data_IF_583347765515
#
_entry.id   IF_583347765515
#
_cell.length_a   1.000
_cell.length_b   1.000
_cell.length_c   1.000
_cell.angle_alpha   90.00
_cell.angle_beta   90.00
_cell.angle_gamma   90.00
#
_symmetry.space_group_name_H-M   'P 1'
#
loop_
_entity.id
_entity.type
_entity.pdbx_description
1 polymer ?
#
# COMPACT_ATOMS: atom_id res chain seq x y z
N UNK A 1 -0.51 -62.36 4.48
CA UNK A 1 -1.66 -61.19 4.37
C UNK A 1 -1.61 -60.39 5.75
N UNK A 2 -1.25 -59.10 4.94
CA UNK A 2 -0.85 -57.82 6.11
C UNK A 2 -2.05 -57.02 6.00
N UNK A 3 -2.84 -57.60 7.17
CA UNK A 3 -3.78 -57.15 7.22
C UNK A 3 -4.19 -55.10 6.69
N UNK A 4 -5.03 -54.36 6.34
CA UNK A 4 -4.75 -53.21 5.97
C UNK A 4 -5.24 -52.16 7.14
N UNK A 5 -4.12 -51.63 7.85
CA UNK A 5 -4.70 -50.74 8.96
C UNK A 5 -5.55 -49.57 8.62
N UNK A 6 -6.70 -49.81 8.91
CA UNK A 6 -7.88 -48.82 8.64
C UNK A 6 -7.24 -47.10 9.08
N UNK A 7 -7.31 -46.44 8.28
CA UNK A 7 -7.29 -44.96 8.45
C UNK A 7 -7.94 -44.17 9.74
N UNK A 8 -7.97 -44.02 10.52
CA UNK A 8 -8.41 -42.95 11.39
C UNK A 8 -8.93 -41.58 10.24
N UNK A 9 -10.00 -41.19 10.91
CA UNK A 9 -10.66 -40.39 10.18
C UNK A 9 -10.42 -38.78 11.11
N UNK A 10 -9.34 -38.23 10.68
CA UNK A 10 -8.91 -37.00 11.95
C UNK A 10 -9.61 -35.76 11.64
N UNK A 11 -10.40 -35.52 10.08
CA UNK A 11 -11.31 -34.09 9.87
C UNK A 11 -13.03 -34.96 10.40
N UNK A 12 -13.04 -35.43 11.51
CA UNK A 12 -14.94 -36.22 12.11
C UNK A 12 -15.59 -35.09 12.40
N UNK A 13 -16.55 -35.02 12.80
CA UNK A 13 -17.25 -34.32 13.40
C UNK A 13 -17.08 -33.78 14.46
N UNK A 14 -16.71 -33.99 15.54
CA UNK A 14 -16.05 -33.87 16.46
C UNK A 14 -14.83 -32.41 16.37
N UNK A 15 -14.05 -32.67 15.41
CA UNK A 15 -13.14 -31.91 15.05
C UNK A 15 -13.66 -30.33 14.57
N UNK A 16 -14.76 -30.33 13.07
CA UNK A 16 -15.60 -29.40 12.92
C UNK A 16 -16.48 -28.83 14.29
N UNK A 17 -17.30 -29.26 14.72
CA UNK A 17 -17.13 -28.64 16.02
C UNK A 17 -16.59 -28.04 16.95
N UNK A 18 -15.70 -27.93 16.80
CA UNK A 18 -14.44 -27.17 17.74
C UNK A 18 -13.51 -26.41 16.79
N UNK A 19 -13.66 -26.71 15.51
CA UNK A 19 -12.45 -25.98 14.53
C UNK A 19 -12.60 -24.00 14.66
N UNK A 20 -12.08 -23.44 15.45
CA UNK A 20 -11.96 -22.24 15.11
C UNK A 20 -11.37 -21.68 14.00
N UNK A 21 -12.17 -21.23 13.24
CA UNK A 21 -12.17 -20.39 12.00
C UNK A 21 -11.00 -19.37 12.08
N UNK A 22 -9.96 -19.10 11.27
CA UNK A 22 -9.33 -18.13 11.22
C UNK A 22 -9.82 -16.44 10.28
N UNK A 23 -10.01 -15.47 11.19
CA UNK A 23 -10.24 -14.21 10.35
C UNK A 23 -10.52 -14.87 8.63
N UNK A 24 -11.84 -13.87 8.22
CA UNK A 24 -12.06 -14.27 6.98
C UNK A 24 -10.71 -13.86 5.64
N UNK A 25 -10.12 -12.12 6.07
CA UNK A 25 -9.37 -11.95 5.25
C UNK A 25 -7.68 -12.79 4.89
N UNK A 26 -7.91 -13.41 6.34
CA UNK A 26 -6.54 -14.37 7.00
C UNK A 26 -6.56 -15.91 6.01
N UNK A 27 -7.70 -16.45 5.92
CA UNK A 27 -8.31 -17.41 5.41
C UNK A 27 -8.41 -17.47 3.61
N UNK A 28 -8.65 -16.07 3.23
CA UNK A 28 -8.38 -15.57 1.88
C UNK A 28 -7.16 -15.30 1.63
N UNK A 29 -6.04 -15.60 2.32
CA UNK A 29 -4.47 -15.36 1.95
C UNK A 29 -4.43 -13.71 1.45
N UNK A 30 -4.83 -12.86 1.92
CA UNK A 30 -5.13 -11.23 1.43
C UNK A 30 -4.51 -10.69 1.83
N UNK A 31 -4.52 -10.56 3.66
CA UNK A 31 -4.09 -9.80 4.68
C UNK A 31 -3.43 -10.34 6.28
N UNK A 32 -1.72 -9.76 6.22
CA UNK A 32 -0.97 -10.23 7.19
C UNK A 32 -1.82 -8.89 8.47
N UNK A 33 -2.25 -9.75 9.11
CA UNK A 33 -3.34 -9.12 10.76
C UNK A 33 -2.31 -8.33 11.47
N UNK A 34 -0.70 -9.24 11.90
CA UNK A 34 0.20 -8.58 12.10
C UNK A 34 0.70 -7.49 11.75
N UNK A 35 1.43 -7.24 10.55
CA UNK A 35 1.92 -5.92 9.89
C UNK A 35 1.01 -5.40 9.89
N UNK A 36 -0.59 -5.28 9.57
CA UNK A 36 -1.79 -4.39 9.74
C UNK A 36 -1.97 -3.79 10.78
N UNK A 37 -1.80 -4.38 12.08
CA UNK A 37 -2.08 -3.92 13.27
C UNK A 37 -0.89 -3.23 13.81
N UNK A 38 0.03 -2.68 13.09
CA UNK A 38 1.53 -2.28 13.65
C UNK A 38 1.17 -0.78 12.64
N UNK A 39 0.94 -0.76 11.43
CA UNK A 39 0.77 -0.13 10.37
C UNK A 39 -0.55 0.85 10.58
N UNK A 40 -1.82 0.24 11.71
CA UNK A 40 -3.23 1.13 11.24
C UNK A 40 -3.17 2.05 12.30
N UNK A 41 -2.51 1.02 13.93
CA UNK A 41 -2.50 2.02 15.13
C UNK A 41 -2.24 2.88 14.69
N UNK A 42 -3.05 4.02 15.82
CA UNK A 42 -2.36 5.26 15.68
C UNK A 42 -1.96 5.74 17.63
N UNK A 43 -0.88 6.15 17.83
CA UNK A 43 -0.92 6.92 19.37
C UNK A 43 -2.23 7.51 19.95
N UNK A 44 -2.83 6.80 21.15
CA UNK A 44 -3.93 7.14 21.54
C UNK A 44 -3.70 9.04 21.66
N UNK A 45 -3.15 9.12 22.14
CA UNK A 45 -3.03 11.24 22.11
C UNK A 45 -2.96 11.74 21.03
N UNK A 46 -3.04 11.19 20.02
CA UNK A 46 -3.62 11.96 18.81
C UNK A 46 -4.94 11.56 17.97
N UNK A 47 -5.41 10.88 19.28
CA UNK A 47 -7.05 11.00 19.32
C UNK A 47 -7.78 10.74 17.88
N UNK A 48 -8.46 11.55 17.37
CA UNK A 48 -9.02 11.46 15.56
C UNK A 48 -8.12 11.58 14.71
N UNK A 49 -7.09 12.00 14.90
CA UNK A 49 -5.61 11.99 13.65
C UNK A 49 -5.32 10.75 13.05
N UNK A 50 -5.98 10.60 11.88
CA UNK A 50 -5.91 9.48 10.71
C UNK A 50 -4.41 8.98 10.25
N UNK A 51 -3.87 8.22 10.86
CA UNK A 51 -2.56 7.41 10.13
C UNK A 51 -2.81 6.87 8.58
N UNK A 52 -2.56 7.16 8.09
CA UNK A 52 -2.49 7.22 6.86
C UNK A 52 -1.26 6.44 6.05
N UNK A 53 -1.71 5.41 5.25
CA UNK A 53 -0.81 4.26 4.44
C UNK A 53 -1.06 4.38 3.13
N UNK A 54 0.11 4.26 2.25
CA UNK A 54 0.25 4.02 0.67
C UNK A 54 0.14 2.65 0.61
N UNK A 55 -0.98 1.86 -0.08
CA UNK A 55 -1.15 0.61 -0.47
C UNK A 55 -0.93 0.68 -1.73
N UNK A 56 0.03 -0.16 -2.23
CA UNK A 56 0.81 -0.75 -3.48
C UNK A 56 0.40 -1.97 -3.65
N UNK A 57 -0.47 -2.58 -4.65
CA UNK A 57 -0.61 -4.02 -4.79
C UNK A 57 -0.29 -3.94 -6.30
N UNK A 58 0.19 -5.00 -6.79
CA UNK A 58 0.32 -5.53 -8.36
C UNK A 58 -0.83 -6.32 -8.05
N UNK A 59 -1.67 -6.47 -9.62
CA UNK A 59 -1.99 -8.02 -9.95
C UNK A 59 -1.28 -8.46 -11.19
N UNK A 60 -1.64 -9.34 -11.62
CA UNK A 60 -1.19 -9.84 -12.89
C UNK A 60 -1.25 -8.74 -14.36
N UNK A 61 -1.97 -7.98 -14.24
CA UNK A 61 -1.54 -6.57 -15.72
C UNK A 61 -1.86 -5.26 -15.16
N UNK A 62 -1.92 -4.85 -13.69
CA UNK A 62 -2.39 -3.87 -13.04
C UNK A 62 -2.07 -3.41 -12.12
N UNK A 63 -1.71 -2.07 -11.64
CA UNK A 63 -0.75 -1.77 -10.15
C UNK A 63 -1.54 -0.70 -9.94
N UNK A 64 -2.35 -1.23 -8.77
CA UNK A 64 -3.03 -0.43 -7.48
C UNK A 64 -1.87 0.54 -6.42
N UNK A 65 -2.11 1.64 -6.53
CA UNK A 65 -1.97 2.98 -5.66
C UNK A 65 -2.98 3.38 -5.07
N UNK A 66 -3.11 3.47 -3.79
CA UNK A 66 -4.35 4.02 -3.05
C UNK A 66 -3.25 4.55 -1.21
N UNK A 67 -4.10 5.72 -1.27
CA UNK A 67 -4.04 6.30 0.70
C UNK A 67 -5.24 6.00 1.06
N UNK A 68 -5.18 5.45 2.10
CA UNK A 68 -5.58 4.84 2.95
C UNK A 68 -5.85 5.17 4.35
N UNK A 69 -7.19 5.31 5.06
CA UNK A 69 -6.74 5.51 6.29
C UNK A 69 -7.70 4.74 7.51
N UNK A 70 -7.93 3.76 8.37
CA UNK A 70 -8.85 2.80 9.23
C UNK A 70 -9.46 3.61 9.94
N UNK A 71 -10.74 3.20 10.04
CA UNK A 71 -12.22 3.75 10.42
C UNK A 71 -12.82 1.77 11.05
N UNK A 72 -13.54 2.29 12.05
CA UNK A 72 -14.36 0.95 12.84
C UNK A 72 -14.94 0.36 11.69
N UNK A 73 -15.86 1.18 10.55
CA UNK A 73 -16.37 0.55 9.81
C UNK A 73 -15.83 -0.09 8.86
N UNK A 74 -14.65 0.61 8.75
CA UNK A 74 -13.85 -0.21 7.28
C UNK A 74 -12.45 1.31 6.88
N UNK A 75 -11.84 0.71 5.87
CA UNK A 75 -10.92 1.23 5.53
C UNK A 75 -11.42 2.88 4.64
N UNK A 76 -11.00 3.58 4.91
CA UNK A 76 -11.40 5.33 4.16
C UNK A 76 -10.28 4.97 2.84
N UNK A 77 -10.57 5.21 1.51
CA UNK A 77 -9.95 5.69 0.61
C UNK A 77 -9.67 6.98 0.56
N UNK A 78 -8.84 7.39 0.66
CA UNK A 78 -8.54 9.22 0.49
C UNK A 78 -8.66 9.21 -0.96
N UNK A 79 -7.54 9.12 -1.90
CA UNK A 79 -7.31 8.68 -3.29
C UNK A 79 -6.58 7.13 -3.62
N UNK A 80 -7.17 7.17 -5.22
CA UNK A 80 -6.07 6.00 -5.96
C UNK A 80 -5.50 6.55 -7.02
N UNK A 81 -5.04 5.92 -7.88
CA UNK A 81 -4.33 5.69 -8.78
C UNK A 81 -4.07 4.35 -9.26
N UNK A 82 -4.36 3.90 -10.81
CA UNK A 82 -4.32 3.04 -11.16
C UNK A 82 -3.52 3.03 -12.73
N UNK A 83 -2.68 1.71 -12.85
CA UNK A 83 -2.24 2.04 -13.84
C UNK A 83 -2.54 1.73 -15.61
N UNK A 84 -3.75 1.21 -15.40
CA UNK A 84 -4.82 1.24 -16.69
C UNK A 84 -5.45 2.19 -16.96
N UNK A 85 -4.87 3.46 -15.80
CA UNK A 85 -4.60 5.09 -16.51
C UNK A 85 -3.83 5.56 -16.97
N UNK A 86 -2.70 5.56 -16.99
CA UNK A 86 -1.24 5.65 -17.75
C UNK A 86 -1.34 5.68 -19.11
N UNK A 87 -2.18 4.85 -19.82
CA UNK A 87 -2.80 5.19 -21.23
C UNK A 87 -2.63 6.85 -21.89
N UNK A 88 -3.70 7.58 -20.62
CA UNK A 88 -3.55 9.47 -20.98
C UNK A 88 -2.64 10.14 -20.93
N UNK A 89 -1.35 9.41 -20.06
CA UNK A 89 -0.60 10.45 -20.03
C UNK A 89 0.98 9.68 -20.87
N UNK A 90 0.28 8.90 -22.22
CA UNK A 90 1.23 8.64 -22.86
C UNK A 90 2.37 7.13 -23.14
N UNK A 91 1.31 6.61 -21.39
CA UNK A 91 1.99 5.39 -21.49
C UNK A 91 1.05 3.88 -21.72
N UNK A 92 1.33 3.70 -22.94
CA UNK A 92 0.28 2.93 -23.84
C UNK A 92 0.48 1.35 -23.49
N UNK A 93 1.85 0.92 -23.35
CA UNK A 93 2.36 -0.60 -23.00
C UNK A 93 2.93 -0.72 -21.79
N UNK A 94 2.91 -2.06 -21.38
CA UNK A 94 3.73 -2.18 -19.90
C UNK A 94 3.77 -1.51 -18.81
N UNK A 95 2.45 -1.48 -18.46
CA UNK A 95 2.17 -1.10 -17.41
C UNK A 95 2.29 -1.10 -15.55
N UNK A 96 2.34 -3.01 -15.95
CA UNK A 96 3.34 -3.81 -14.91
C UNK A 96 4.81 -3.74 -14.55
N UNK A 97 5.50 -2.96 -15.45
CA UNK A 97 6.76 -2.52 -14.98
C UNK A 97 7.33 -1.92 -14.00
N UNK A 98 8.71 -1.67 -13.67
CA UNK A 98 9.26 -0.86 -12.85
C UNK A 98 8.82 0.64 -13.00
N UNK A 99 8.93 1.57 -14.79
CA UNK A 99 8.22 2.46 -14.76
C UNK A 99 7.20 3.00 -14.57
N UNK A 100 5.96 2.00 -14.94
CA UNK A 100 4.69 2.10 -14.71
C UNK A 100 4.63 2.43 -13.48
N UNK A 101 5.40 1.31 -11.95
CA UNK A 101 4.81 1.59 -10.72
C UNK A 101 5.12 2.75 -10.39
N UNK A 102 6.82 3.39 -11.06
CA UNK A 102 6.82 4.80 -10.69
C UNK A 102 6.08 5.80 -11.24
N UNK A 103 5.37 5.84 -12.30
CA UNK A 103 4.48 6.82 -12.85
C UNK A 103 3.29 6.56 -12.26
N UNK A 104 2.33 5.50 -11.73
CA UNK A 104 1.12 5.26 -10.96
C UNK A 104 1.52 5.96 -9.68
N UNK A 105 3.02 5.53 -8.50
CA UNK A 105 3.00 6.36 -7.55
C UNK A 105 3.45 7.97 -7.80
N UNK A 106 3.99 8.32 -8.51
CA UNK A 106 3.74 9.76 -8.83
C UNK A 106 2.48 10.72 -9.16
N UNK A 107 1.78 9.44 -10.00
CA UNK A 107 0.07 10.03 -9.99
C UNK A 107 -0.88 10.04 -8.43
N UNK A 108 -0.24 8.91 -7.79
CA UNK A 108 -1.23 9.10 -6.69
C UNK A 108 -0.81 10.74 -5.82
N UNK A 109 0.51 10.39 -5.73
CA UNK A 109 0.79 11.70 -5.17
C UNK A 109 0.53 13.31 -5.99
N UNK A 110 0.47 13.50 -6.79
CA UNK A 110 0.24 14.66 -7.56
C UNK A 110 -1.45 14.90 -7.15
N UNK A 111 -1.77 13.71 -7.10
CA UNK A 111 -3.67 13.73 -7.77
C UNK A 111 -4.08 13.69 -5.87
N UNK A 112 -3.66 13.40 -5.38
CA UNK A 112 -3.39 13.74 -3.37
C UNK A 112 -3.41 15.13 -3.18
N UNK A 113 -2.13 15.74 -3.56
CA UNK A 113 -1.89 16.82 -3.61
C UNK A 113 -2.69 18.09 -3.64
N UNK A 114 -2.97 17.72 -5.23
CA UNK A 114 -4.31 19.01 -5.45
C UNK A 114 -5.43 18.36 -5.05
N UNK A 115 -5.81 17.54 -4.52
CA UNK A 115 -6.91 17.51 -3.80
C UNK A 115 -6.97 18.07 -1.83
N UNK A 116 -5.87 18.53 -1.43
CA UNK A 116 -5.59 18.85 -0.65
C UNK A 116 -4.97 20.45 -0.77
N UNK A 117 -4.91 20.57 -2.05
CA UNK A 117 -4.27 21.90 -1.94
C UNK A 117 -2.68 22.14 -1.85
N UNK A 118 -1.91 21.76 -1.80
CA UNK A 118 -0.53 21.31 -1.29
C UNK A 118 0.17 21.23 -3.20
N UNK A 119 -0.19 20.86 -3.43
CA UNK A 119 0.57 20.38 -5.38
C UNK A 119 1.48 21.89 -5.46
N UNK A 120 1.11 23.31 -5.38
CA UNK A 120 2.19 23.72 -5.65
C UNK A 120 3.16 24.18 -4.35
N UNK A 121 3.26 23.61 -3.31
CA UNK A 121 4.03 23.95 -1.87
C UNK A 121 5.10 23.03 -2.32
N UNK A 122 4.65 21.48 -2.42
CA UNK A 122 5.32 20.27 -2.54
C UNK A 122 5.58 19.52 -4.15
N UNK A 123 6.61 20.34 -4.62
CA UNK A 123 6.17 20.27 -5.90
C UNK A 123 6.87 18.51 -6.43
N UNK A 124 8.04 18.22 -5.48
CA UNK A 124 8.58 17.35 -5.19
C UNK A 124 9.99 17.42 -5.86
N UNK A 125 10.43 16.06 -6.71
CA UNK A 125 12.01 16.14 -7.77
C UNK A 125 11.32 16.50 -8.92
N UNK A 126 11.49 17.59 -9.18
CA UNK A 126 11.11 17.90 -10.93
C UNK A 126 11.91 17.30 -12.18
N UNK A 127 13.16 17.02 -11.66
CA UNK A 127 14.35 16.48 -12.47
C UNK A 127 14.64 15.59 -11.96
N UNK A 128 13.84 14.20 -12.74
CA UNK A 128 14.55 12.67 -11.85
C UNK A 128 15.58 12.29 -11.93
N UNK A 129 16.47 12.58 -10.78
CA UNK A 129 18.11 12.02 -11.07
C UNK A 129 17.97 10.39 -10.50
N UNK A 130 17.28 9.83 -9.58
CA UNK A 130 17.28 9.03 -9.10
C UNK A 130 18.00 8.39 -7.39
N UNK A 131 18.17 10.00 -7.05
CA UNK A 131 19.02 9.75 -5.71
C UNK A 131 18.34 9.90 -5.03
N UNK A 132 18.23 9.74 -3.24
CA UNK A 132 17.29 9.91 -1.74
C UNK A 132 17.08 11.28 -2.22
N UNK A 133 15.84 11.35 -2.04
CA UNK A 133 15.28 12.67 -1.80
C UNK A 133 14.22 12.11 -0.75
N UNK A 134 13.78 13.06 0.13
CA UNK A 134 12.89 13.25 1.12
C UNK A 134 12.39 14.48 1.26
N UNK A 135 10.97 14.55 1.44
CA UNK A 135 10.21 16.07 1.58
C UNK A 135 10.20 16.23 2.77
N UNK A 136 11.02 16.99 2.80
CA UNK A 136 10.98 18.16 4.05
C UNK A 136 9.85 19.13 4.33
N UNK A 137 9.06 19.57 5.71
CA UNK A 137 8.08 21.02 5.79
C UNK A 137 8.76 21.54 5.67
N UNK A 138 7.93 22.73 5.04
CA UNK A 138 8.36 24.46 5.12
C UNK A 138 8.10 24.46 6.11
N UNK A 139 8.63 25.97 6.41
CA UNK A 139 8.41 26.63 7.60
C UNK A 139 7.21 27.50 7.35
N UNK A 140 6.27 28.14 8.19
CA UNK A 140 5.15 28.97 7.91
C UNK A 140 4.26 28.07 6.64
N UNK A 141 4.17 26.77 6.46
CA UNK A 141 3.56 26.47 5.27
C UNK A 141 2.73 24.96 6.10
N UNK A 142 1.13 24.46 5.21
CA UNK A 142 0.59 23.30 6.11
C UNK A 142 2.35 22.41 6.11
N UNK A 143 2.07 21.64 6.87
CA UNK A 143 3.18 20.43 6.69
C UNK A 143 3.26 19.32 5.66
N UNK A 144 4.31 18.62 4.94
CA UNK A 144 3.93 17.67 4.57
C UNK A 144 3.06 16.37 4.56
N UNK A 145 2.28 16.16 3.51
CA UNK A 145 1.11 14.80 4.28
C UNK A 145 2.52 13.83 3.95
N UNK A 146 2.12 13.42 5.11
CA UNK A 146 3.26 12.04 5.84
C UNK A 146 2.37 10.49 5.65
N UNK A 147 2.81 9.97 4.89
CA UNK A 147 2.10 8.31 4.58
C UNK A 147 2.95 7.04 5.20
N UNK A 148 2.52 6.18 5.38
CA UNK A 148 3.56 4.81 5.43
C UNK A 148 2.71 3.77 4.42
N UNK A 149 4.36 2.72 3.57
CA UNK A 149 4.02 1.91 3.05
C UNK A 149 3.56 1.20 3.26
N UNK A 150 2.58 0.61 2.51
CA UNK A 150 1.44 -0.47 2.80
C UNK A 150 2.00 -1.65 1.88
N UNK A 151 2.91 -2.62 1.97
CA UNK A 151 3.34 -3.71 0.79
C UNK A 151 2.49 -5.25 1.09
N UNK A 152 1.16 -4.69 1.86
CA UNK A 152 0.80 -6.23 2.27
C UNK A 152 1.54 -7.41 2.37
N UNK A 153 1.29 -8.54 1.36
CA UNK A 153 2.07 -9.71 1.51
C UNK A 153 3.43 -9.73 0.44
N UNK A 154 3.33 -8.67 -0.12
CA UNK A 154 4.45 -8.37 -1.18
C UNK A 154 6.24 -9.03 -0.14
N UNK A 155 6.72 -9.83 -0.92
CA UNK A 155 8.28 -9.59 -0.26
C UNK A 155 9.12 -8.79 -0.83
N UNK A 156 9.79 -7.85 0.40
CA UNK A 156 10.34 -6.56 0.52
C UNK A 156 11.82 -6.82 0.36
N UNK A 157 11.98 -7.53 -1.20
CA UNK A 157 13.82 -7.48 -1.40
C UNK A 157 13.81 -6.27 -2.42
N UNK A 158 15.37 -6.09 -2.05
CA UNK A 158 15.89 -5.07 -3.12
C UNK A 158 15.33 -5.05 -4.55
N UNK A 159 15.34 -3.82 -5.13
CA UNK A 159 14.58 -3.90 -6.48
C UNK A 159 13.19 -3.92 -6.78
N UNK A 160 12.20 -4.37 -5.46
CA UNK A 160 10.49 -4.84 -5.63
C UNK A 160 10.47 -3.75 -6.45
N UNK A 161 9.24 -3.88 -7.08
CA UNK A 161 8.41 -2.77 -8.04
C UNK A 161 7.45 -1.91 -7.37
N UNK A 162 7.31 -2.24 -6.07
CA UNK A 162 6.38 -1.86 -4.38
C UNK A 162 7.51 -0.81 -4.52
N UNK A 163 8.51 -0.42 -4.69
CA UNK A 163 9.54 0.31 -3.92
C UNK A 163 9.65 1.41 -5.56
N UNK A 164 9.33 1.14 -6.38
CA UNK A 164 9.51 2.17 -7.64
C UNK A 164 8.29 2.98 -7.53
N UNK A 165 6.87 2.36 -7.00
CA UNK A 165 5.58 3.26 -6.92
C UNK A 165 5.71 4.08 -5.48
N UNK A 166 6.85 3.74 -4.70
CA UNK A 166 6.96 4.57 -3.59
C UNK A 166 8.43 5.58 -3.83
N UNK A 167 8.47 5.44 -5.08
CA UNK A 167 10.14 6.26 -4.86
C UNK A 167 9.01 7.48 -5.56
N UNK A 168 8.40 7.29 -6.99
CA UNK A 168 7.50 7.64 -7.59
C UNK A 168 6.68 8.70 -6.58
N UNK A 169 6.03 8.11 -5.73
CA UNK A 169 5.25 8.70 -4.80
C UNK A 169 6.18 9.77 -4.13
N UNK A 170 7.00 9.45 -3.16
CA UNK A 170 8.02 10.67 -2.83
C UNK A 170 8.94 11.83 -3.63
N UNK A 171 9.19 11.36 -5.33
CA UNK A 171 9.50 12.45 -5.88
C UNK A 171 8.25 13.08 -5.97
N UNK A 172 6.91 12.50 -6.39
CA UNK A 172 5.87 13.73 -6.34
C UNK A 172 5.70 14.59 -5.49
N UNK A 173 6.31 14.96 -4.14
CA UNK A 173 6.15 15.80 -3.17
C UNK A 173 5.43 14.62 -1.38
N UNK A 174 5.08 13.61 -1.67
CA UNK A 174 4.51 12.73 -0.49
C UNK A 174 5.93 13.05 0.43
N UNK A 175 5.22 13.02 1.77
CA UNK A 175 6.80 12.52 3.12
C UNK A 175 6.43 11.11 3.32
N UNK A 176 7.12 10.03 2.52
CA UNK A 176 6.78 8.74 2.92
C UNK A 176 8.42 8.65 3.33
N UNK A 177 8.38 8.00 4.72
CA UNK A 177 9.70 7.53 5.34
C UNK A 177 10.01 6.35 4.76
N UNK A 178 11.37 6.32 4.47
CA UNK A 178 12.32 5.03 3.33
C UNK A 178 13.80 5.17 3.48
N UNK A 179 14.77 4.03 3.11
CA UNK A 179 16.14 4.19 3.16
C UNK A 179 16.62 3.30 1.73
#
# INVERSE_FOLDING_TARGET
MLTPQSLTIVKNKAYFKRYQVKFRRRREGKTDFFARKRLVVQDKNKYNTPKYRMIVRFSNRDIVCQIAYAKIEGDMIVCAAYSHELPKYGVTVGLTNYAAAYCTGLLLARRLLNKFGLDKVYEGQVEVTGDEFNVESIDGQPGAFTCYLDAGLARTTTGNKVFGALKGAVDGGLSIPHR
#
